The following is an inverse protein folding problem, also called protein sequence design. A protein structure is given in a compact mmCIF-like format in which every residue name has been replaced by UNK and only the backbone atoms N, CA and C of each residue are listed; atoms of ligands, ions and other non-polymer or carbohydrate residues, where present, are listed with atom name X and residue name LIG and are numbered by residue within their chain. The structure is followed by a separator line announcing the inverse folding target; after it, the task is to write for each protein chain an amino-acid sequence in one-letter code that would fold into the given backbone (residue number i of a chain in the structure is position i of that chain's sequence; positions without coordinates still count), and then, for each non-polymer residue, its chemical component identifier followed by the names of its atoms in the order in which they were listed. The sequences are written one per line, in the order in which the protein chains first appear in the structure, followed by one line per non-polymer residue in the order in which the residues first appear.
data_IF_743540021022
#
_entry.id   IF_743540021022
#
_cell.length_a   1.000
_cell.length_b   1.000
_cell.length_c   1.000
_cell.angle_alpha   90.00
_cell.angle_beta   90.00
_cell.angle_gamma   90.00
#
_symmetry.space_group_name_H-M   'P 1'
#
loop_
_entity.id
_entity.type
_entity.pdbx_description
1 polymer ?
#
# COMPACT_ATOMS: atom_id res chain seq x y z
N UNK A 1 -46.76 -77.16 13.42
CA UNK A 1 -47.56 -77.50 14.68
C UNK A 1 -49.11 -76.74 14.77
N UNK A 2 -49.66 -76.87 13.58
CA UNK A 2 -51.14 -76.86 13.56
C UNK A 2 -51.67 -78.06 14.27
N UNK A 3 -51.28 -78.99 13.94
CA UNK A 3 -51.95 -80.54 13.94
C UNK A 3 -52.16 -80.98 15.40
N UNK A 4 -51.17 -80.77 16.15
CA UNK A 4 -51.37 -80.95 17.93
C UNK A 4 -52.29 -80.22 18.49
N UNK A 5 -52.64 -78.82 18.15
CA UNK A 5 -53.75 -78.02 19.10
C UNK A 5 -55.37 -78.85 18.53
N UNK A 6 -54.88 -78.62 17.38
CA UNK A 6 -56.22 -79.47 16.01
C UNK A 6 -56.80 -80.81 16.86
N UNK A 7 -55.69 -81.59 17.31
CA UNK A 7 -56.17 -83.06 17.29
C UNK A 7 -56.39 -82.86 19.22
N UNK A 8 -56.09 -82.29 20.01
CA UNK A 8 -56.40 -81.68 21.33
C UNK A 8 -57.92 -81.44 21.44
N UNK A 9 -58.59 -80.68 20.41
CA UNK A 9 -59.58 -79.56 19.88
C UNK A 9 -60.35 -80.95 20.11
N UNK A 10 -60.41 -82.10 18.79
CA UNK A 10 -61.46 -82.82 18.68
C UNK A 10 -61.17 -83.79 19.76
N UNK A 11 -59.85 -84.44 20.64
CA UNK A 11 -60.27 -85.17 21.66
C UNK A 11 -61.22 -84.16 22.90
N UNK A 12 -61.08 -82.82 23.17
CA UNK A 12 -61.87 -82.09 23.63
C UNK A 12 -63.29 -82.49 23.25
N UNK A 13 -64.02 -82.40 22.04
CA UNK A 13 -65.00 -81.99 21.73
C UNK A 13 -65.62 -84.28 21.60
N UNK A 14 -64.64 -84.88 21.44
CA UNK A 14 -64.74 -86.38 21.87
C UNK A 14 -65.44 -86.31 23.09
N UNK A 15 -64.55 -85.73 24.13
CA UNK A 15 -64.67 -86.08 25.59
C UNK A 15 -66.15 -85.75 26.18
N UNK A 16 -66.52 -84.25 25.23
CA UNK A 16 -67.60 -83.55 26.06
C UNK A 16 -68.34 -84.39 25.16
N UNK A 17 -68.78 -84.76 23.68
CA UNK A 17 -69.73 -85.73 23.67
C UNK A 17 -70.11 -86.92 24.71
N UNK A 18 -69.12 -87.77 24.72
CA UNK A 18 -68.85 -88.87 25.71
C UNK A 18 -69.54 -88.20 27.30
N UNK A 19 -69.06 -87.29 27.67
CA UNK A 19 -69.64 -86.59 28.54
C UNK A 19 -71.19 -86.96 28.69
N UNK A 20 -72.21 -86.06 27.77
CA UNK A 20 -73.12 -85.93 27.54
C UNK A 20 -73.98 -87.13 27.45
N UNK A 21 -73.31 -88.13 26.74
CA UNK A 21 -73.48 -89.30 26.49
C UNK A 21 -74.06 -90.37 27.59
N UNK A 22 -72.79 -90.15 28.70
CA UNK A 22 -72.95 -90.51 30.19
C UNK A 22 -73.79 -90.17 30.95
N UNK A 23 -73.63 -88.89 31.16
CA UNK A 23 -74.92 -88.05 31.69
C UNK A 23 -76.54 -88.89 31.26
N UNK A 24 -76.85 -88.41 30.10
CA UNK A 24 -78.29 -89.44 29.57
C UNK A 24 -78.52 -90.95 30.03
N UNK A 25 -77.39 -91.53 30.08
CA UNK A 25 -77.09 -93.08 30.91
C UNK A 25 -77.65 -93.15 32.27
N UNK A 26 -77.10 -92.13 32.80
CA UNK A 26 -76.98 -92.04 34.30
C UNK A 26 -78.76 -91.40 34.78
N UNK A 27 -79.38 -90.46 34.10
CA UNK A 27 -80.60 -89.94 33.88
C UNK A 27 -81.27 -91.48 33.88
N UNK A 28 -81.10 -92.10 33.14
CA UNK A 28 -82.23 -93.95 32.42
C UNK A 28 -81.99 -94.14 33.59
N UNK A 29 -80.89 -95.01 34.60
CA UNK A 29 -80.50 -95.70 35.15
C UNK A 29 -81.48 -95.06 36.60
N UNK A 30 -81.78 -94.37 37.53
CA UNK A 30 -82.18 -93.63 37.81
C UNK A 30 -83.44 -94.68 38.59
N UNK A 31 -83.95 -95.69 38.21
CA UNK A 31 -85.30 -96.35 37.78
C UNK A 31 -85.70 -97.32 38.20
N UNK A 32 -84.47 -98.09 38.55
CA UNK A 32 -84.59 -99.66 39.05
C UNK A 32 -83.18 -99.98 40.12
N UNK A 33 -84.55 -100.03 41.60
CA UNK A 33 -83.26 -99.95 42.75
C UNK A 33 -83.03 -101.94 43.08
N UNK A 34 -81.92 -102.01 42.42
CA UNK A 34 -81.31 -103.33 42.83
C UNK A 34 -79.66 -103.17 43.43
N UNK A 35 -79.31 -103.66 44.40
CA UNK A 35 -77.92 -103.85 45.41
C UNK A 35 -76.73 -103.98 43.89
N UNK A 36 -76.76 -104.56 42.92
CA UNK A 36 -75.43 -104.81 41.49
C UNK A 36 -75.93 -103.55 41.23
N UNK A 37 -76.86 -102.75 40.81
CA UNK A 37 -77.16 -101.08 40.33
C UNK A 37 -76.47 -100.30 41.16
N UNK A 38 -76.14 -99.71 42.45
CA UNK A 38 -75.39 -99.67 43.18
C UNK A 38 -74.22 -99.16 42.86
N UNK A 39 -73.50 -100.66 42.92
CA UNK A 39 -71.81 -100.65 42.45
C UNK A 39 -71.59 -100.30 41.31
N UNK A 40 -72.21 -100.43 39.95
CA UNK A 40 -72.58 -99.84 38.82
C UNK A 40 -72.45 -98.27 38.82
N UNK A 41 -73.18 -97.60 39.70
CA UNK A 41 -73.59 -96.18 39.60
C UNK A 41 -72.14 -95.34 40.31
N UNK A 42 -71.78 -96.01 41.16
CA UNK A 42 -70.58 -96.00 41.96
C UNK A 42 -69.48 -95.42 41.00
N UNK A 43 -68.99 -97.28 40.17
CA UNK A 43 -68.32 -96.96 38.91
C UNK A 43 -68.58 -95.95 37.70
N UNK A 44 -69.70 -95.86 37.54
CA UNK A 44 -70.18 -94.73 36.25
C UNK A 44 -69.61 -93.14 36.90
N UNK A 45 -70.36 -93.06 38.28
CA UNK A 45 -70.00 -91.58 39.18
C UNK A 45 -68.34 -91.44 39.17
N UNK A 46 -68.01 -92.56 39.49
CA UNK A 46 -66.37 -92.44 39.63
C UNK A 46 -65.70 -92.15 38.42
N UNK A 47 -65.95 -93.04 37.24
CA UNK A 47 -65.81 -92.34 35.65
C UNK A 47 -66.30 -91.57 35.47
N UNK A 48 -67.20 -90.74 35.60
CA UNK A 48 -67.55 -89.14 35.20
C UNK A 48 -66.79 -88.39 36.00
N UNK A 49 -66.22 -88.35 37.24
CA UNK A 49 -65.72 -87.82 38.07
C UNK A 49 -64.19 -87.44 37.59
N UNK A 50 -63.36 -89.06 37.26
CA UNK A 50 -62.11 -89.05 35.94
C UNK A 50 -61.88 -88.22 34.88
N UNK A 51 -63.69 -88.18 34.22
CA UNK A 51 -63.49 -87.91 33.10
C UNK A 51 -63.58 -86.12 32.96
N UNK A 52 -64.49 -85.84 34.03
CA UNK A 52 -63.91 -84.22 34.50
C UNK A 52 -63.37 -83.83 34.82
N UNK A 53 -62.37 -84.29 36.03
CA UNK A 53 -61.08 -84.66 35.88
C UNK A 53 -59.51 -84.14 34.82
N UNK A 54 -60.04 -85.25 34.11
CA UNK A 54 -59.25 -84.96 32.78
C UNK A 54 -59.73 -83.96 31.39
N UNK A 55 -61.01 -83.66 31.64
CA UNK A 55 -61.15 -82.36 31.19
C UNK A 55 -60.79 -80.67 31.70
N UNK A 56 -60.98 -81.32 32.51
CA UNK A 56 -60.53 -79.54 33.68
C UNK A 56 -59.01 -79.61 33.39
N UNK A 57 -58.53 -80.57 33.32
CA UNK A 57 -56.67 -80.84 32.77
C UNK A 57 -55.92 -80.20 31.52
N UNK A 58 -57.35 -80.98 30.50
CA UNK A 58 -57.23 -80.40 29.07
C UNK A 58 -57.44 -78.98 28.78
N UNK A 59 -58.47 -78.36 29.60
CA UNK A 59 -58.72 -77.00 29.43
C UNK A 59 -57.93 -76.14 29.85
N UNK A 60 -57.11 -76.51 31.11
CA UNK A 60 -56.28 -76.12 31.67
C UNK A 60 -55.03 -75.83 31.21
N UNK A 61 -54.38 -77.08 29.81
CA UNK A 61 -53.39 -77.43 29.75
C UNK A 61 -53.33 -76.29 28.72
N UNK A 62 -54.85 -76.34 27.85
CA UNK A 62 -55.43 -76.00 26.38
C UNK A 62 -55.10 -74.09 26.36
N UNK A 63 -55.42 -73.69 28.02
CA UNK A 63 -55.42 -72.11 28.21
C UNK A 63 -53.83 -71.55 28.61
N UNK A 64 -53.46 -72.88 29.10
CA UNK A 64 -52.09 -72.39 28.97
C UNK A 64 -50.90 -72.24 28.11
N UNK A 65 -51.05 -73.21 27.39
CA UNK A 65 -50.51 -73.39 26.40
C UNK A 65 -50.58 -71.75 25.23
N UNK A 66 -52.46 -71.54 25.21
CA UNK A 66 -52.63 -70.30 24.49
C UNK A 66 -51.88 -69.20 24.81
N UNK A 67 -51.66 -68.80 26.53
CA UNK A 67 -51.50 -68.29 26.99
C UNK A 67 -49.98 -67.87 26.96
N UNK A 68 -49.01 -68.84 26.71
CA UNK A 68 -47.99 -69.17 26.61
C UNK A 68 -47.27 -68.66 25.18
N UNK A 69 -48.12 -68.65 24.39
CA UNK A 69 -48.23 -68.07 23.23
C UNK A 69 -48.12 -66.46 22.94
N UNK A 70 -49.08 -66.36 23.84
CA UNK A 70 -49.35 -64.78 23.40
C UNK A 70 -48.38 -64.22 24.30
N UNK A 71 -48.35 -64.73 25.33
CA UNK A 71 -47.41 -64.08 26.02
C UNK A 71 -46.16 -63.86 25.40
N UNK A 72 -45.27 -64.89 24.59
CA UNK A 72 -43.95 -65.31 23.56
C UNK A 72 -44.30 -64.17 22.47
N UNK A 73 -45.48 -63.70 22.37
CA UNK A 73 -45.73 -62.95 21.14
C UNK A 73 -45.90 -61.45 21.61
N UNK A 74 -46.07 -61.08 23.02
CA UNK A 74 -45.72 -59.94 23.46
C UNK A 74 -44.40 -59.54 23.95
N UNK A 75 -43.73 -60.53 24.56
CA UNK A 75 -42.41 -59.88 24.38
C UNK A 75 -41.84 -59.99 23.50
N UNK A 76 -41.62 -60.57 21.91
CA UNK A 76 -41.46 -60.21 20.82
C UNK A 76 -41.49 -58.70 20.29
N UNK A 77 -43.30 -58.63 20.93
CA UNK A 77 -43.62 -57.07 20.35
C UNK A 77 -43.01 -56.35 21.18
N UNK A 78 -42.50 -56.29 22.68
CA UNK A 78 -41.66 -55.60 23.34
C UNK A 78 -40.53 -55.47 23.29
N UNK A 79 -39.73 -56.00 22.73
CA UNK A 79 -38.51 -55.99 22.28
C UNK A 79 -38.30 -55.48 20.86
N UNK A 80 -39.53 -55.51 20.15
CA UNK A 80 -39.43 -54.57 18.47
C UNK A 80 -39.38 -53.20 19.25
N UNK A 81 -40.36 -53.09 19.78
CA UNK A 81 -40.79 -51.42 20.63
C UNK A 81 -39.56 -51.21 21.23
N UNK A 82 -38.79 -51.56 21.86
CA UNK A 82 -37.80 -51.10 22.48
C UNK A 82 -36.56 -50.52 21.53
N UNK A 83 -36.73 -51.49 20.07
CA UNK A 83 -35.28 -51.20 19.38
C UNK A 83 -35.88 -49.98 18.31
N UNK A 84 -37.23 -49.77 18.28
CA UNK A 84 -37.93 -48.88 17.46
C UNK A 84 -37.36 -47.67 18.41
N UNK A 85 -37.87 -47.16 19.72
CA UNK A 85 -37.47 -46.70 20.53
C UNK A 85 -36.19 -45.87 20.75
N UNK A 86 -35.23 -46.63 20.71
CA UNK A 86 -33.48 -46.95 20.24
C UNK A 86 -33.34 -46.21 19.17
N UNK A 87 -33.82 -46.31 18.13
CA UNK A 87 -33.61 -45.66 16.97
C UNK A 87 -34.40 -43.69 16.20
N UNK A 88 -35.43 -44.00 17.31
CA UNK A 88 -36.19 -42.41 17.38
C UNK A 88 -35.07 -41.77 18.26
N UNK A 89 -34.50 -42.04 19.28
CA UNK A 89 -33.89 -41.81 20.05
C UNK A 89 -32.46 -41.15 19.23
N UNK A 90 -31.51 -42.56 18.50
CA UNK A 90 -30.80 -42.13 17.78
C UNK A 90 -30.90 -40.84 16.69
N UNK A 91 -32.06 -41.45 15.94
CA UNK A 91 -32.80 -40.20 14.93
C UNK A 91 -32.27 -38.31 15.74
N UNK A 92 -33.20 -38.74 16.48
CA UNK A 92 -33.51 -37.49 17.39
C UNK A 92 -31.71 -37.12 17.69
N UNK A 93 -30.27 -37.59 17.87
CA UNK A 93 -29.76 -37.15 18.27
C UNK A 93 -28.41 -36.53 16.90
N UNK A 94 -28.72 -37.16 15.85
CA UNK A 94 -28.28 -36.94 14.52
C UNK A 94 -28.85 -35.48 14.00
N UNK A 95 -30.26 -35.85 14.58
CA UNK A 95 -31.00 -34.42 14.00
C UNK A 95 -30.68 -33.26 14.67
N UNK A 96 -30.23 -33.37 15.99
CA UNK A 96 -30.01 -32.34 16.86
C UNK A 96 -28.39 -31.63 16.33
N UNK A 97 -27.72 -32.42 16.14
CA UNK A 97 -26.25 -32.75 15.70
C UNK A 97 -25.92 -31.76 14.64
N UNK A 98 -26.95 -32.11 13.79
CA UNK A 98 -26.34 -31.46 12.27
C UNK A 98 -27.16 -30.13 12.50
N UNK A 99 -28.47 -29.64 13.61
CA UNK A 99 -28.74 -28.36 13.47
C UNK A 99 -27.66 -27.95 13.83
N UNK A 100 -27.41 -28.33 15.09
CA UNK A 100 -25.70 -27.62 15.74
C UNK A 100 -24.64 -27.55 15.25
N UNK A 101 -24.22 -28.43 13.91
CA UNK A 101 -23.40 -28.04 12.96
C UNK A 101 -23.91 -26.70 11.89
N UNK A 102 -25.32 -26.74 11.82
CA UNK A 102 -25.72 -25.86 10.30
C UNK A 102 -25.81 -24.25 11.18
N UNK A 103 -25.89 -24.39 12.68
CA UNK A 103 -25.57 -23.14 13.31
C UNK A 103 -23.94 -22.27 13.47
N UNK A 104 -22.68 -23.56 12.98
CA UNK A 104 -21.49 -22.82 13.22
C UNK A 104 -20.97 -22.48 11.52
N UNK A 105 -21.98 -22.30 10.59
CA UNK A 105 -21.69 -21.79 9.60
C UNK A 105 -20.66 -20.66 9.58
N UNK A 106 -19.63 -20.13 9.13
CA UNK A 106 -18.92 -19.27 8.78
C UNK A 106 -19.44 -18.30 8.38
N UNK A 107 -19.48 -17.17 8.38
CA UNK A 107 -20.58 -16.13 7.59
C UNK A 107 -19.20 -14.70 7.51
N UNK A 108 -18.66 -14.95 5.71
CA UNK A 108 -17.61 -13.83 5.56
C UNK A 108 -17.78 -12.74 5.70
N UNK A 109 -18.84 -12.30 5.46
CA UNK A 109 -19.70 -10.97 5.47
C UNK A 109 -19.68 -10.50 6.90
N UNK A 110 -19.17 -11.45 7.66
CA UNK A 110 -19.72 -11.01 8.97
C UNK A 110 -19.07 -9.62 9.27
N UNK A 111 -19.53 -8.52 9.67
CA UNK A 111 -18.64 -6.81 10.16
C UNK A 111 -17.30 -7.08 10.89
N UNK A 112 -17.35 -8.11 11.68
CA UNK A 112 -16.24 -8.80 12.80
C UNK A 112 -14.90 -8.85 12.16
N UNK A 113 -14.92 -9.50 10.35
CA UNK A 113 -14.00 -9.91 9.82
C UNK A 113 -13.27 -8.81 9.26
N UNK A 114 -14.28 -7.67 9.27
CA UNK A 114 -13.82 -6.25 8.44
C UNK A 114 -13.01 -6.53 7.03
N UNK A 115 -13.54 -7.77 6.58
CA UNK A 115 -13.07 -7.68 5.05
C UNK A 115 -13.50 -6.56 4.14
N UNK A 116 -13.08 -6.26 2.88
CA UNK A 116 -13.83 -5.39 1.92
C UNK A 116 -15.42 -6.00 1.35
N UNK A 117 -16.28 -4.85 1.29
CA UNK A 117 -17.64 -5.73 0.27
C UNK A 117 -17.01 -5.92 -0.69
N UNK A 118 -17.97 -7.31 -1.61
CA UNK A 118 -17.34 -7.98 -2.61
C UNK A 118 -17.22 -6.85 -3.63
N UNK A 119 -18.25 -5.86 -4.09
CA UNK A 119 -18.11 -5.30 -4.58
C UNK A 119 -16.54 -4.85 -5.40
N UNK A 120 -16.35 -4.14 -3.90
CA UNK A 120 -14.84 -3.16 -4.03
C UNK A 120 -13.95 -4.21 -3.80
N UNK A 121 -14.14 -5.59 -3.68
CA UNK A 121 -13.12 -6.65 -3.89
C UNK A 121 -13.10 -7.11 -5.81
N UNK A 122 -14.30 -7.12 -6.20
CA UNK A 122 -14.18 -7.12 -7.71
C UNK A 122 -13.43 -5.98 -8.12
N UNK A 123 -13.73 -4.68 -7.99
CA UNK A 123 -13.26 -3.90 -8.71
C UNK A 123 -11.94 -3.32 -8.56
N UNK A 124 -11.09 -4.05 -8.03
CA UNK A 124 -9.54 -3.67 -7.68
C UNK A 124 -9.12 -5.09 -8.30
N UNK A 125 -9.68 -6.04 -8.61
CA UNK A 125 -9.17 -7.11 -9.71
C UNK A 125 -8.52 -6.62 -10.53
N UNK A 126 -7.13 -7.40 -11.72
CA UNK A 126 -7.18 -7.73 -12.43
C UNK A 126 -7.85 -8.15 -13.52
N UNK A 127 -7.44 -7.68 -14.69
CA UNK A 127 -9.24 -8.49 -15.38
C UNK A 127 -8.84 -10.08 -15.93
N UNK A 128 -6.88 -10.60 -15.72
CA UNK A 128 -6.81 -11.68 -15.69
C UNK A 128 -7.37 -12.80 -14.57
N UNK A 129 -7.39 -11.58 -12.96
CA UNK A 129 -7.63 -12.67 -11.78
C UNK A 129 -9.42 -12.46 -11.53
N UNK A 130 -10.10 -11.82 -12.80
CA UNK A 130 -11.38 -11.58 -12.25
C UNK A 130 -11.76 -12.93 -13.00
N UNK A 131 -11.32 -13.22 -14.58
CA UNK A 131 -11.42 -14.71 -15.12
C UNK A 131 -11.33 -15.82 -14.24
N UNK A 132 -9.87 -16.11 -13.75
CA UNK A 132 -9.98 -16.88 -12.76
C UNK A 132 -10.93 -17.24 -11.21
N UNK A 133 -10.95 -16.00 -11.01
CA UNK A 133 -12.19 -16.08 -9.74
C UNK A 133 -13.28 -16.59 -10.13
N UNK A 134 -14.12 -15.78 -11.31
CA UNK A 134 -15.27 -16.40 -11.50
C UNK A 134 -15.41 -17.64 -12.24
N UNK A 135 -14.17 -18.95 -12.33
CA UNK A 135 -14.31 -20.09 -12.33
C UNK A 135 -14.01 -20.91 -11.59
N UNK A 136 -13.77 -20.62 -10.16
CA UNK A 136 -13.56 -20.99 -8.65
C UNK A 136 -15.23 -21.48 -8.40
N UNK A 137 -15.30 -22.53 -7.91
CA UNK A 137 -16.37 -23.01 -6.44
C UNK A 137 -16.43 -21.50 -5.20
N UNK A 138 -17.77 -21.87 -5.51
CA UNK A 138 -18.38 -20.64 -4.12
C UNK A 138 -16.99 -20.83 -2.85
N UNK A 139 -16.50 -21.86 -2.21
CA UNK A 139 -15.52 -22.31 -1.13
C UNK A 139 -14.34 -21.73 -1.53
N UNK A 140 -13.94 -22.26 -2.80
CA UNK A 140 -12.36 -21.54 -3.56
C UNK A 140 -12.66 -20.30 -3.85
N UNK A 141 -13.63 -18.82 -4.01
CA UNK A 141 -14.06 -17.66 -4.05
C UNK A 141 -13.69 -17.61 -2.83
N UNK A 142 -14.08 -17.80 -1.98
CA UNK A 142 -14.07 -17.22 -0.40
C UNK A 142 -12.52 -16.77 -0.12
N UNK A 143 -11.99 -18.45 -0.55
CA UNK A 143 -10.15 -18.59 0.01
C UNK A 143 -9.77 -17.74 -0.62
N UNK A 144 -9.89 -17.54 -1.82
CA UNK A 144 -9.13 -16.22 -3.02
C UNK A 144 -8.99 -15.17 -2.05
N UNK A 145 -10.78 -14.48 -1.64
CA UNK A 145 -10.54 -13.17 -1.09
C UNK A 145 -9.78 -12.87 0.16
N UNK A 146 -10.28 -14.27 0.79
CA UNK A 146 -9.06 -13.78 2.01
C UNK A 146 -7.79 -13.85 2.03
N UNK A 147 -7.05 -14.99 0.66
CA UNK A 147 -5.94 -15.02 0.66
C UNK A 147 -5.52 -13.74 -0.46
N UNK A 148 -5.99 -12.85 -1.08
CA UNK A 148 -6.00 -11.23 -1.32
C UNK A 148 -5.73 -10.23 -0.30
N UNK A 149 -7.07 -10.37 0.29
CA UNK A 149 -7.17 -9.61 1.36
C UNK A 149 -5.96 -9.76 2.08
N UNK A 150 -5.66 -10.70 2.94
CA UNK A 150 -4.19 -10.96 3.68
C UNK A 150 -2.81 -10.15 2.66
N UNK A 151 -2.76 -10.72 1.43
CA UNK A 151 -1.35 -10.12 0.79
C UNK A 151 -1.67 -8.72 0.91
N UNK A 152 -2.78 -7.98 0.70
CA UNK A 152 -3.15 -6.70 0.64
C UNK A 152 -2.53 -6.22 2.32
N UNK A 153 -2.90 -6.33 2.83
CA UNK A 153 -2.29 -6.40 4.68
C UNK A 153 -0.66 -6.86 4.40
N UNK A 154 -0.62 -6.88 4.10
CA UNK A 154 1.06 -7.67 4.21
C UNK A 154 1.71 -6.25 3.24
N UNK A 155 1.01 -6.49 2.00
CA UNK A 155 1.84 -4.79 1.55
C UNK A 155 1.51 -3.68 1.98
N UNK A 156 0.59 -3.49 2.91
CA UNK A 156 -0.13 -2.09 3.62
C UNK A 156 1.31 -2.44 4.67
N UNK A 157 1.43 -2.97 5.26
CA UNK A 157 2.43 -2.87 6.55
C UNK A 157 3.63 -2.74 6.10
N UNK A 158 4.02 -3.55 4.74
CA UNK A 158 5.56 -3.06 4.27
C UNK A 158 5.49 -1.62 3.84
N UNK A 159 4.83 -0.84 3.58
CA UNK A 159 4.45 0.48 3.18
C UNK A 159 4.41 1.68 4.59
N UNK A 160 3.70 1.07 5.89
CA UNK A 160 3.71 1.46 7.19
C UNK A 160 4.94 1.46 7.57
N UNK A 161 5.79 0.69 7.46
CA UNK A 161 7.07 0.38 7.80
C UNK A 161 8.33 1.37 7.25
N UNK A 162 8.06 1.48 6.08
CA UNK A 162 8.57 2.60 4.95
C UNK A 162 8.45 3.65 5.71
N UNK A 163 7.26 4.19 6.15
CA UNK A 163 6.53 5.75 6.37
C UNK A 163 6.97 6.06 7.96
N UNK A 164 6.94 4.95 8.46
CA UNK A 164 7.71 4.64 9.79
C UNK A 164 8.96 5.25 9.68
N UNK A 165 9.86 4.71 9.24
CA UNK A 165 11.24 4.83 8.26
C UNK A 165 11.50 6.02 8.60
N UNK A 166 10.43 6.78 7.71
CA UNK A 166 10.82 8.11 7.06
C UNK A 166 10.74 8.96 8.11
N UNK A 167 10.03 8.65 8.37
CA UNK A 167 9.31 9.81 9.66
C UNK A 167 10.53 9.94 10.96
N UNK A 168 11.10 8.96 10.90
CA UNK A 168 12.05 9.18 12.19
C UNK A 168 13.56 9.69 11.28
N UNK A 169 13.50 9.58 9.84
CA UNK A 169 14.96 10.18 9.33
C UNK A 169 14.31 11.57 8.75
N UNK A 170 13.07 12.11 9.18
CA UNK A 170 12.81 13.73 8.50
C UNK A 170 12.80 13.95 10.03
N UNK A 171 12.57 13.28 11.47
CA UNK A 171 13.09 14.09 12.73
C UNK A 171 14.17 14.29 13.02
N UNK A 172 15.25 13.23 12.60
CA UNK A 172 16.81 13.69 12.95
C UNK A 172 16.87 14.80 11.52
N UNK A 173 16.52 14.97 10.68
CA UNK A 173 17.22 15.83 9.54
C UNK A 173 17.11 17.16 10.32
N UNK A 174 15.42 17.22 10.79
CA UNK A 174 14.71 18.51 11.46
C UNK A 174 15.78 19.07 12.30
N UNK A 175 15.66 18.00 13.56
CA UNK A 175 16.63 18.22 14.87
C UNK A 175 18.12 18.56 14.23
N UNK A 176 18.77 18.09 13.36
CA UNK A 176 20.36 18.43 12.68
C UNK A 176 20.31 19.82 12.24
N UNK A 177 18.76 20.50 11.46
CA UNK A 177 18.79 21.65 11.09
C UNK A 177 18.61 23.02 12.26
N UNK A 178 18.16 22.58 13.13
CA UNK A 178 17.47 23.05 14.67
C UNK A 178 19.18 23.49 14.84
N UNK A 179 19.44 22.59 15.06
CA UNK A 179 21.09 22.83 15.36
C UNK A 179 22.32 24.01 14.66
N UNK A 180 21.99 23.10 13.76
CA UNK A 180 23.08 24.00 12.31
C UNK A 180 22.54 25.57 12.80
N UNK A 181 21.01 26.05 12.57
CA UNK A 181 20.50 27.15 12.97
C UNK A 181 20.63 27.76 13.94
N UNK A 182 20.70 27.10 15.09
CA UNK A 182 21.29 28.06 16.36
C UNK A 182 22.68 28.24 16.39
N UNK A 183 23.72 27.09 16.40
CA UNK A 183 25.15 27.47 15.93
C UNK A 183 25.28 28.86 14.76
N UNK A 184 24.64 28.67 13.79
CA UNK A 184 24.47 30.08 12.59
C UNK A 184 24.26 31.29 13.61
N UNK A 185 23.09 31.30 14.36
CA UNK A 185 22.65 32.22 15.02
C UNK A 185 23.64 32.77 16.05
N UNK A 186 24.13 31.62 16.97
CA UNK A 186 25.49 32.31 18.00
C UNK A 186 26.47 32.50 17.21
N UNK A 187 27.06 32.18 15.75
CA UNK A 187 28.19 32.39 15.36
C UNK A 187 27.72 34.22 14.88
N UNK A 188 26.45 33.96 14.56
CA UNK A 188 25.97 35.59 14.14
C UNK A 188 26.13 36.82 15.35
N UNK A 189 25.90 36.16 16.55
CA UNK A 189 25.90 37.10 17.94
C UNK A 189 27.18 37.00 17.90
N UNK A 190 28.17 36.07 18.39
CA UNK A 190 29.09 36.26 18.89
C UNK A 190 30.35 36.87 18.02
N UNK A 191 30.22 36.26 16.56
CA UNK A 191 31.55 37.35 15.53
C UNK A 191 30.57 38.58 15.02
N UNK A 192 29.60 38.95 14.99
CA UNK A 192 29.61 40.28 14.94
C UNK A 192 28.97 41.14 15.95
N UNK A 193 29.74 41.62 16.70
CA UNK A 193 29.61 42.94 17.45
C UNK A 193 29.79 44.03 16.31
N UNK A 194 28.66 44.31 15.52
CA UNK A 194 28.53 45.00 14.60
C UNK A 194 29.21 46.09 14.91
N UNK A 195 28.59 46.87 15.46
CA UNK A 195 29.52 48.30 16.16
C UNK A 195 30.78 48.50 16.84
N UNK A 196 31.22 47.19 16.53
CA UNK A 196 33.00 47.04 16.88
C UNK A 196 33.35 46.77 16.01
N UNK A 197 33.19 46.81 14.75
CA UNK A 197 33.74 45.84 13.02
C UNK A 197 33.29 46.91 12.74
N UNK A 198 32.41 47.70 12.66
CA UNK A 198 31.70 48.59 11.77
C UNK A 198 31.82 50.21 11.62
N UNK A 199 32.79 50.66 13.48
CA UNK A 199 33.18 51.84 13.67
C UNK A 199 34.23 52.79 13.07
N UNK A 200 35.48 51.68 12.66
CA UNK A 200 36.48 52.59 11.63
C UNK A 200 36.12 52.74 10.45
N UNK A 201 34.99 51.92 9.73
CA UNK A 201 34.70 51.60 8.25
C UNK A 201 33.98 53.37 8.00
N UNK A 202 32.59 53.48 9.19
CA UNK A 202 31.37 53.96 8.58
C UNK A 202 31.75 55.57 8.66
N UNK A 203 32.43 56.42 9.10
CA UNK A 203 33.26 57.36 9.60
C UNK A 203 33.49 57.67 8.27
N UNK A 204 33.98 56.94 6.77
CA UNK A 204 34.18 57.28 5.55
C UNK A 204 33.26 56.98 4.23
N UNK A 205 32.54 56.19 4.82
CA UNK A 205 31.19 55.84 4.07
C UNK A 205 30.26 56.59 4.48
N UNK A 206 30.00 57.62 3.78
CA UNK A 206 28.99 58.36 3.67
C UNK A 206 28.09 57.47 3.36
N UNK A 207 26.41 57.64 3.75
CA UNK A 207 25.33 57.48 3.49
C UNK A 207 24.96 57.45 1.43
N UNK A 208 25.64 56.33 0.70
CA UNK A 208 25.38 56.11 -0.43
C UNK A 208 23.71 56.56 -0.78
N UNK A 209 23.58 57.20 -1.20
CA UNK A 209 21.94 57.23 -1.87
C UNK A 209 21.51 55.81 -2.20
N UNK A 210 21.47 55.06 -1.72
CA UNK A 210 20.55 53.45 -1.97
C UNK A 210 19.05 53.80 -1.86
N UNK A 211 18.22 53.40 -2.53
CA UNK A 211 16.85 53.62 -2.74
C UNK A 211 16.05 52.34 -1.63
N UNK A 212 17.31 52.26 0.09
CA UNK A 212 16.60 50.82 0.96
C UNK A 212 17.75 49.88 0.11
N UNK A 213 17.39 48.62 1.33
CA UNK A 213 17.61 47.95 1.23
C UNK A 213 17.01 46.58 0.04
N UNK A 214 17.10 45.65 -1.19
CA UNK A 214 16.85 44.85 -1.68
C UNK A 214 15.29 44.42 -1.12
N UNK A 215 14.20 44.89 -1.96
CA UNK A 215 13.29 44.45 -1.32
C UNK A 215 12.91 42.58 -1.59
N UNK A 216 13.59 42.03 -0.82
CA UNK A 216 13.44 40.41 -0.63
C UNK A 216 12.26 39.73 -0.80
N UNK A 217 11.13 40.25 -0.22
CA UNK A 217 10.12 40.09 -0.26
C UNK A 217 9.45 40.46 -1.71
N UNK A 218 9.88 41.01 -2.65
CA UNK A 218 9.48 41.20 -4.23
C UNK A 218 9.89 40.17 -4.81
N UNK A 219 11.28 39.49 -4.61
CA UNK A 219 11.63 38.79 -5.59
C UNK A 219 11.86 37.17 -5.03
N UNK A 220 10.79 36.49 -4.84
CA UNK A 220 11.19 34.60 -3.85
C UNK A 220 11.75 34.07 -4.73
N UNK A 221 12.38 34.12 -5.70
CA UNK A 221 13.16 33.57 -6.63
C UNK A 221 14.59 33.52 -6.25
N UNK A 222 15.17 34.99 -5.37
CA UNK A 222 16.13 34.93 -5.39
C UNK A 222 16.71 34.08 -3.96
N UNK A 223 15.38 33.85 -3.14
CA UNK A 223 16.10 33.15 -1.97
C UNK A 223 16.68 31.53 -2.34
N UNK A 224 15.88 31.32 -3.47
CA UNK A 224 16.26 29.73 -3.67
C UNK A 224 17.12 29.37 -5.05
N UNK A 225 18.24 30.85 -5.16
CA UNK A 225 19.17 30.86 -6.27
C UNK A 225 20.38 30.41 -5.51
N UNK A 226 21.34 29.92 -6.43
CA UNK A 226 22.72 29.83 -5.81
C UNK A 226 23.30 30.73 -5.62
N UNK A 227 24.48 30.67 -4.77
CA UNK A 227 25.10 31.76 -4.14
C UNK A 227 26.18 32.66 -5.26
N UNK A 228 26.02 31.73 -6.63
CA UNK A 228 26.91 32.86 -7.17
C UNK A 228 26.06 33.77 -8.20
N UNK A 229 25.12 33.08 -8.58
CA UNK A 229 23.60 34.11 -8.90
C UNK A 229 23.28 35.21 -8.11
N UNK A 230 23.51 34.62 -6.49
CA UNK A 230 22.99 36.29 -5.74
C UNK A 230 24.12 37.05 -5.80
N UNK A 231 25.49 36.37 -5.72
CA UNK A 231 26.51 37.41 -5.48
C UNK A 231 26.31 38.54 -6.59
N UNK A 232 26.01 37.97 -8.11
CA UNK A 232 25.76 38.33 -9.16
C UNK A 232 24.66 39.41 -9.43
N UNK A 233 23.90 38.95 -8.64
CA UNK A 233 22.66 39.95 -8.39
C UNK A 233 22.78 41.20 -7.67
N UNK A 234 22.97 40.93 -6.54
CA UNK A 234 23.48 41.98 -5.83
C UNK A 234 24.71 43.01 -6.46
N UNK A 235 25.59 42.48 -6.96
CA UNK A 235 26.65 43.54 -7.90
C UNK A 235 25.90 44.21 -9.08
N UNK A 236 25.01 43.26 -9.70
CA UNK A 236 24.17 44.20 -10.65
C UNK A 236 23.46 45.23 -10.34
N UNK A 237 22.60 45.04 -9.03
CA UNK A 237 21.80 45.98 -8.41
C UNK A 237 22.44 46.77 -8.00
N UNK A 238 23.46 46.84 -7.16
CA UNK A 238 23.93 48.03 -6.73
C UNK A 238 24.82 48.66 -8.02
N UNK A 239 25.31 48.21 -9.56
CA UNK A 239 25.64 48.59 -10.26
C UNK A 239 24.30 49.54 -11.23
N UNK A 240 23.46 49.46 -11.24
CA UNK A 240 22.09 49.74 -12.01
C UNK A 240 21.83 50.96 -11.04
N UNK A 241 21.74 51.12 -9.39
CA UNK A 241 21.43 52.30 -8.58
C UNK A 241 22.65 52.97 -8.78
N UNK A 242 24.02 53.21 -8.78
CA UNK A 242 25.09 53.93 -8.65
C UNK A 242 25.24 54.72 -10.14
N UNK A 243 25.55 53.52 -10.90
CA UNK A 243 25.84 54.10 -12.05
C UNK A 243 25.07 54.30 -13.60
N UNK A 244 23.69 53.33 -13.48
CA UNK A 244 23.08 53.48 -15.13
C UNK A 244 21.48 53.22 -14.36
N UNK A 245 20.82 54.02 -14.99
CA UNK A 245 19.38 53.83 -14.61
C UNK A 245 18.60 53.00 -15.74
N UNK A 246 19.74 52.69 -16.86
CA UNK A 246 19.56 52.15 -18.21
C UNK A 246 19.08 50.64 -18.49
N UNK A 247 19.78 49.83 -17.76
CA UNK A 247 19.78 48.78 -17.26
C UNK A 247 18.87 48.03 -16.81
N UNK A 248 17.73 47.03 -16.85
CA UNK A 248 16.39 46.79 -16.71
C UNK A 248 17.28 45.00 -16.35
N UNK A 249 17.02 44.53 -14.92
CA UNK A 249 17.00 43.20 -14.58
C UNK A 249 16.19 42.62 -14.07
N UNK A 250 16.13 41.12 -14.30
CA UNK A 250 14.73 40.27 -14.46
C UNK A 250 15.29 38.83 -13.74
N UNK A 251 14.79 38.14 -12.70
CA UNK A 251 15.43 37.01 -12.25
C UNK A 251 14.62 36.22 -12.71
N UNK A 252 14.36 35.27 -13.60
CA UNK A 252 13.93 34.34 -14.20
C UNK A 252 14.11 32.57 -13.66
N UNK A 253 12.63 32.09 -13.70
CA UNK A 253 13.12 30.40 -13.67
C UNK A 253 12.20 30.34 -14.88
N UNK A 254 13.28 28.78 -15.00
CA UNK A 254 12.96 27.60 -16.04
C UNK A 254 12.05 27.22 -15.73
N UNK A 255 10.98 27.18 -15.98
CA UNK A 255 9.81 26.33 -16.00
C UNK A 255 10.24 24.80 -16.86
N UNK A 256 10.91 23.71 -15.60
CA UNK A 256 10.95 22.45 -16.09
C UNK A 256 9.05 21.48 -16.27
N UNK A 257 9.11 21.95 -17.80
CA UNK A 257 8.10 21.08 -18.31
C UNK A 257 8.54 20.56 -18.82
N UNK A 258 8.98 18.90 -19.05
CA UNK A 258 9.14 18.01 -19.79
C UNK A 258 10.98 17.72 -20.14
N UNK A 259 11.17 16.17 -19.19
CA UNK A 259 11.72 15.39 -19.97
C UNK A 259 12.91 15.46 -19.17
N UNK A 260 12.95 14.08 -18.35
CA UNK A 260 13.64 13.47 -17.20
C UNK A 260 14.87 13.21 -18.72
N UNK A 261 15.51 13.71 -19.51
CA UNK A 261 16.79 13.29 -20.29
C UNK A 261 18.17 13.90 -19.42
N UNK A 262 18.55 12.29 -18.80
CA UNK A 262 19.66 12.39 -18.01
C UNK A 262 20.92 12.96 -18.70
N UNK A 263 20.96 14.68 -19.06
CA UNK A 263 21.68 15.03 -19.47
C UNK A 263 22.54 15.70 -18.21
N UNK A 264 24.17 15.15 -17.60
CA UNK A 264 24.76 15.56 -16.99
C UNK A 264 24.74 17.05 -16.59
N UNK A 265 24.64 17.74 -17.44
CA UNK A 265 25.15 18.88 -17.53
C UNK A 265 23.83 20.29 -17.45
N UNK A 266 22.88 19.74 -16.83
CA UNK A 266 21.68 20.59 -16.61
C UNK A 266 22.10 22.34 -15.77
N UNK A 267 21.49 23.00 -16.63
CA UNK A 267 21.83 24.62 -15.40
C UNK A 267 20.92 24.55 -14.54
N UNK A 268 21.45 25.38 -13.65
CA UNK A 268 20.53 25.51 -12.38
C UNK A 268 18.65 26.41 -12.76
N UNK A 269 17.76 25.88 -12.18
CA UNK A 269 16.43 26.63 -13.02
C UNK A 269 15.99 28.41 -12.20
N UNK A 270 17.19 28.59 -11.76
CA UNK A 270 16.70 30.24 -11.58
C UNK A 270 18.39 30.93 -12.79
N UNK A 271 18.14 31.79 -13.36
CA UNK A 271 19.36 32.61 -14.43
C UNK A 271 18.78 33.82 -14.44
N UNK A 272 19.70 34.81 -14.26
CA UNK A 272 19.64 36.16 -14.23
C UNK A 272 19.48 36.59 -15.90
N UNK A 273 18.74 37.47 -16.55
CA UNK A 273 18.35 38.31 -17.59
C UNK A 273 19.16 39.70 -16.69
N UNK A 274 19.56 40.55 -17.90
CA UNK A 274 20.28 41.38 -18.00
C UNK A 274 19.68 42.31 -19.06
N UNK A 275 18.83 43.28 -19.38
CA UNK A 275 18.74 44.14 -20.73
C UNK A 275 19.89 45.20 -20.44
N UNK A 276 20.24 45.47 -21.54
CA UNK A 276 20.84 46.91 -21.72
C UNK A 276 20.64 47.68 -22.92
N UNK A 277 19.58 48.80 -22.87
CA UNK A 277 18.90 49.48 -24.22
C UNK A 277 19.94 50.66 -24.17
N UNK A 278 20.63 50.88 -25.45
CA UNK A 278 21.24 52.08 -26.03
C UNK A 278 20.59 53.10 -26.55
N UNK A 279 19.97 54.27 -26.06
CA UNK A 279 19.09 55.21 -26.11
C UNK A 279 19.22 56.22 -27.41
N UNK A 280 20.82 55.51 -28.05
CA UNK A 280 21.18 56.11 -29.36
C UNK A 280 21.02 55.81 -30.40
N UNK A 281 21.63 54.57 -30.19
CA UNK A 281 21.54 53.29 -31.85
C UNK A 281 20.18 52.63 -31.53
N UNK A 282 19.10 52.66 -31.09
CA UNK A 282 18.24 51.37 -30.60
C UNK A 282 18.59 49.90 -30.81
N UNK A 283 20.20 50.19 -29.81
CA UNK A 283 21.20 48.63 -30.35
C UNK A 283 20.59 47.89 -28.88
N UNK A 284 19.65 46.81 -28.46
CA UNK A 284 19.42 45.92 -26.88
C UNK A 284 20.15 44.90 -27.01
N UNK A 285 20.82 44.86 -25.71
CA UNK A 285 21.69 43.83 -25.81
C UNK A 285 21.13 43.02 -24.34
N UNK A 286 20.76 41.70 -24.55
CA UNK A 286 20.24 40.51 -23.66
C UNK A 286 21.59 40.00 -23.07
N UNK A 287 21.67 39.70 -22.25
CA UNK A 287 22.94 39.06 -21.07
C UNK A 287 22.06 37.86 -20.29
N UNK A 288 22.13 37.12 -20.50
CA UNK A 288 21.45 35.60 -19.74
C UNK A 288 22.30 34.81 -19.07
N UNK A 289 22.64 34.92 -18.03
CA UNK A 289 23.51 33.97 -16.70
C UNK A 289 23.15 33.08 -16.28
N UNK A 290 23.94 31.80 -16.75
CA UNK A 290 23.05 30.67 -16.19
C UNK A 290 24.56 29.86 -15.61
N UNK A 291 23.75 29.24 -14.10
CA UNK A 291 24.66 28.53 -13.54
C UNK A 291 24.99 27.10 -13.64
N UNK A 292 25.77 26.58 -13.48
CA UNK A 292 25.92 24.84 -13.71
C UNK A 292 26.44 24.31 -12.26
N UNK A 293 25.47 23.37 -11.53
CA UNK A 293 26.09 22.91 -9.88
C UNK A 293 27.28 22.54 -10.09
N UNK A 294 27.17 21.04 -10.69
CA UNK A 294 28.22 20.09 -10.86
C UNK A 294 29.53 20.74 -11.55
N UNK A 295 29.19 21.39 -12.40
CA UNK A 295 30.46 21.97 -12.95
C UNK A 295 31.29 23.35 -12.42
N UNK A 296 30.28 24.03 -11.40
CA UNK A 296 30.72 25.46 -10.75
C UNK A 296 31.37 26.45 -11.71
N UNK A 297 30.42 26.70 -12.71
CA UNK A 297 30.42 27.36 -13.35
C UNK A 297 29.61 28.03 -13.74
N UNK A 298 29.90 29.63 -14.08
CA UNK A 298 28.71 30.25 -14.97
C UNK A 298 28.71 30.44 -16.19
N UNK A 299 27.38 30.27 -17.02
CA UNK A 299 27.76 30.76 -18.45
C UNK A 299 27.17 32.20 -18.93
N UNK A 300 27.50 32.79 -19.40
CA UNK A 300 26.58 33.94 -19.89
C UNK A 300 26.43 33.56 -22.02
N UNK A 301 24.96 33.81 -21.90
CA UNK A 301 24.54 33.94 -23.20
C UNK A 301 24.17 35.40 -23.45
N UNK A 302 24.75 36.29 -24.69
CA UNK A 302 24.24 36.74 -24.86
C UNK A 302 23.61 37.40 -26.76
N UNK A 303 22.52 38.18 -26.61
CA UNK A 303 22.08 38.24 -28.01
C UNK A 303 21.65 39.78 -28.18
N UNK A 304 21.82 40.49 -29.23
CA UNK A 304 22.33 41.72 -29.63
C UNK A 304 21.15 41.85 -30.96
N UNK A 305 20.30 42.78 -30.25
CA UNK A 305 18.95 42.31 -31.54
C UNK A 305 18.46 41.47 -31.17
N UNK A 306 18.89 40.55 -30.75
CA UNK A 306 18.12 39.14 -30.99
C UNK A 306 18.99 38.34 -31.53
N UNK A 307 20.43 38.57 -32.14
CA UNK A 307 21.05 37.75 -32.67
C UNK A 307 22.19 37.30 -31.74
N UNK A 308 22.56 35.90 -31.14
CA UNK A 308 23.34 36.16 -31.23
C UNK A 308 24.74 35.82 -31.20
N UNK A 309 25.19 35.62 -32.40
CA UNK A 309 26.65 35.77 -32.74
C UNK A 309 27.58 36.77 -32.52
N UNK A 310 26.58 38.14 -33.01
CA UNK A 310 26.97 39.47 -32.80
C UNK A 310 26.58 39.75 -31.28
N UNK A 311 25.99 39.36 -30.68
CA UNK A 311 26.36 39.61 -28.99
C UNK A 311 27.28 39.06 -28.45
N UNK A 312 27.99 37.62 -28.55
CA UNK A 312 29.37 36.84 -28.55
C UNK A 312 30.84 37.46 -29.03
N UNK A 313 30.58 38.20 -30.22
CA UNK A 313 31.23 38.55 -30.84
C UNK A 313 31.65 40.45 -29.90
N UNK A 314 30.36 40.79 -29.24
CA UNK A 314 30.95 42.27 -28.40
C UNK A 314 31.77 41.34 -27.31
N UNK A 315 31.27 40.29 -26.53
CA UNK A 315 31.52 40.00 -25.24
C UNK A 315 33.34 39.49 -25.17
N UNK A 316 33.50 38.99 -26.56
CA UNK A 316 34.88 38.61 -26.97
C UNK A 316 36.08 39.74 -26.80
N UNK A 317 35.48 40.96 -26.96
CA UNK A 317 35.96 42.05 -27.17
C UNK A 317 36.49 42.71 -25.62
N UNK A 318 35.88 42.27 -24.85
CA UNK A 318 36.20 42.54 -23.01
C UNK A 318 37.30 42.08 -22.74
N UNK A 319 38.01 40.89 -22.88
CA UNK A 319 39.05 40.36 -22.99
C UNK A 319 39.50 39.36 -24.19
N UNK A 320 40.41 39.97 -24.72
CA UNK A 320 41.05 39.66 -25.88
C UNK A 320 41.59 38.06 -25.74
N UNK A 321 41.76 37.75 -24.50
CA UNK A 321 42.53 36.30 -23.69
C UNK A 321 41.29 35.91 -23.73
N UNK A 322 40.05 35.72 -23.42
CA UNK A 322 39.29 34.96 -22.73
C UNK A 322 38.15 35.12 -23.88
N UNK A 323 38.25 34.28 -24.48
CA UNK A 323 37.06 33.80 -25.59
C UNK A 323 35.74 32.94 -25.05
N UNK A 324 36.04 32.37 -23.71
CA UNK A 324 34.93 31.28 -23.05
C UNK A 324 34.65 29.82 -23.52
N UNK A 325 35.89 29.51 -24.64
CA UNK A 325 35.66 28.06 -25.00
C UNK A 325 36.47 27.24 -24.13
N UNK A 326 37.22 27.39 -23.25
CA UNK A 326 38.08 26.33 -22.21
C UNK A 326 36.95 26.44 -21.10
N UNK A 327 37.20 25.75 -20.18
CA UNK A 327 36.58 25.96 -18.91
C UNK A 327 37.42 26.38 -17.58
N UNK A 328 36.90 27.96 -16.82
CA UNK A 328 37.87 28.12 -16.29
C UNK A 328 38.03 27.83 -14.57
N UNK A 329 36.94 26.31 -14.69
CA UNK A 329 38.28 25.00 -13.37
C UNK A 329 38.51 23.98 -13.78
N UNK A 330 39.87 23.84 -13.59
CA UNK A 330 40.79 23.11 -14.00
C UNK A 330 40.10 21.48 -13.37
N UNK A 331 39.57 21.41 -12.34
CA UNK A 331 38.55 20.84 -11.77
C UNK A 331 37.97 19.51 -12.81
N UNK A 332 37.33 20.29 -13.49
CA UNK A 332 36.24 19.98 -14.64
C UNK A 332 37.07 19.14 -15.91
N UNK A 333 38.27 19.24 -16.04
CA UNK A 333 38.85 18.28 -16.77
C UNK A 333 39.16 17.21 -16.54
N UNK A 334 39.08 17.10 -15.23
CA UNK A 334 39.19 15.51 -14.32
C UNK A 334 37.75 14.82 -14.50
N UNK A 335 36.88 15.82 -14.16
CA UNK A 335 35.30 15.20 -14.03
C UNK A 335 34.73 15.02 -15.66
N UNK A 336 35.34 15.40 -16.87
CA UNK A 336 35.04 15.35 -18.40
C UNK A 336 35.98 14.40 -18.84
N UNK A 337 37.14 14.26 -18.15
CA UNK A 337 38.17 13.33 -18.32
C UNK A 337 37.82 11.61 -17.91
N UNK A 338 37.16 11.75 -16.55
CA UNK A 338 36.73 10.41 -15.91
C UNK A 338 35.34 9.91 -16.86
N UNK A 339 34.69 10.55 -17.68
CA UNK A 339 33.31 10.53 -18.44
C UNK A 339 33.81 10.13 -20.15
N UNK A 340 35.19 9.79 -20.13
CA UNK A 340 35.68 9.28 -21.30
C UNK A 340 35.61 10.47 -22.43
N UNK A 341 35.07 11.89 -22.37
CA UNK A 341 35.65 12.97 -22.72
C UNK A 341 36.85 13.92 -22.96
N UNK A 342 38.02 13.44 -23.92
CA UNK A 342 39.18 14.08 -24.41
C UNK A 342 38.86 15.32 -24.55
N UNK A 343 39.02 16.26 -23.17
CA UNK A 343 38.82 18.18 -23.19
C UNK A 343 37.64 18.66 -23.18
N UNK A 344 37.65 19.63 -22.82
CA UNK A 344 36.35 20.40 -22.46
C UNK A 344 36.48 21.01 -24.21
N UNK A 345 34.77 20.48 -24.67
CA UNK A 345 34.34 21.28 -26.05
C UNK A 345 32.71 21.68 -25.25
N UNK A 346 32.81 22.81 -25.55
CA UNK A 346 31.63 23.51 -25.31
C UNK A 346 30.60 23.07 -26.16
N UNK A 347 30.76 22.71 -27.61
CA UNK A 347 29.76 21.85 -28.36
C UNK A 347 29.07 20.41 -28.29
N UNK A 348 30.12 19.77 -27.23
CA UNK A 348 29.83 18.68 -26.65
C UNK A 348 29.25 18.52 -25.37
N UNK A 349 28.94 19.63 -24.60
CA UNK A 349 28.43 19.63 -22.90
C UNK A 349 27.21 20.24 -23.26
N UNK A 350 26.47 21.12 -24.28
CA UNK A 350 25.10 21.37 -24.90
C UNK A 350 24.83 22.09 -23.99
N UNK A 351 26.00 23.48 -23.03
CA UNK A 351 25.61 24.46 -22.36
C UNK A 351 24.99 25.66 -23.19
N UNK A 352 24.18 26.28 -22.38
CA UNK A 352 23.31 27.36 -22.22
C UNK A 352 24.97 28.76 -22.34
N UNK A 353 25.45 29.24 -23.54
CA UNK A 353 26.12 30.43 -23.19
C UNK A 353 27.70 29.82 -22.92
N UNK A 354 28.45 31.11 -22.96
CA UNK A 354 30.08 30.55 -23.06
C UNK A 354 30.61 31.01 -21.56
N UNK A 355 31.39 30.05 -20.81
CA UNK A 355 31.97 30.25 -19.53
C UNK A 355 33.30 31.36 -19.11
N UNK A 356 32.67 32.70 -19.59
CA UNK A 356 33.91 33.44 -19.44
C UNK A 356 34.61 33.72 -18.31
N UNK A 357 35.55 33.75 -17.77
CA UNK A 357 36.76 34.17 -17.02
C UNK A 357 36.21 35.35 -16.10
N UNK A 358 36.03 36.15 -16.66
CA UNK A 358 35.05 37.75 -16.33
C UNK A 358 33.80 37.19 -15.22
N UNK A 359 33.07 36.48 -16.05
CA UNK A 359 32.18 36.30 -15.58
C UNK A 359 31.91 35.50 -14.35
N UNK A 360 32.54 34.47 -14.37
CA UNK A 360 33.34 33.89 -12.94
C UNK A 360 33.41 35.05 -11.99
N UNK A 361 34.61 35.63 -12.60
CA UNK A 361 34.90 36.54 -11.13
C UNK A 361 33.88 37.66 -10.61
N UNK A 362 32.97 38.17 -11.40
CA UNK A 362 31.99 39.43 -10.82
C UNK A 362 30.69 38.70 -10.35
N UNK A 363 30.67 37.28 -10.35
CA UNK A 363 29.86 36.33 -9.66
C UNK A 363 30.44 36.02 -8.27
N UNK A 364 31.63 36.12 -7.75
CA UNK A 364 32.16 35.72 -6.76
C UNK A 364 33.05 34.08 -6.79
N UNK A 365 33.27 33.80 -8.11
CA UNK A 365 34.28 32.43 -8.35
C UNK A 365 35.12 32.84 -9.04
N UNK A 366 35.91 32.39 -8.04
CA UNK A 366 37.59 32.92 -8.12
C UNK A 366 38.29 31.12 -8.48
N UNK A 367 38.77 31.27 -9.65
CA UNK A 367 39.68 30.05 -10.15
C UNK A 367 41.05 30.31 -10.51
N UNK A 368 42.27 28.84 -9.46
CA UNK A 368 43.41 29.38 -9.59
C UNK A 368 43.86 29.33 -11.54
N UNK A 369 44.59 30.11 -11.68
CA UNK A 369 45.54 30.47 -12.59
C UNK A 369 46.12 29.56 -13.23
N UNK A 370 46.22 28.65 -14.78
CA UNK A 370 47.47 27.89 -15.00
C UNK A 370 48.82 28.17 -14.74
N UNK A 371 49.42 26.93 -13.94
CA UNK A 371 50.56 27.03 -13.56
C UNK A 371 51.35 26.80 -14.91
N UNK A 372 51.24 26.60 -15.39
CA UNK A 372 51.92 26.56 -17.26
C UNK A 372 52.33 28.25 -17.74
N UNK A 373 51.52 29.47 -17.31
CA UNK A 373 51.47 30.69 -17.67
C UNK A 373 52.09 31.25 -16.73
N UNK A 374 53.14 31.30 -16.24
CA UNK A 374 53.41 32.40 -15.17
C UNK A 374 54.27 33.51 -16.05
N UNK A 375 54.22 32.78 -17.11
CA UNK A 375 55.70 34.28 -17.97
C UNK A 375 54.75 35.34 -18.85
N UNK A 376 53.16 34.50 -19.39
CA UNK A 376 52.18 35.42 -20.47
C UNK A 376 51.51 36.08 -20.09
N UNK A 377 51.25 37.69 -20.04
CA UNK A 377 50.20 38.81 -19.27
C UNK A 377 48.84 37.88 -18.84
N UNK A 378 48.82 37.37 -17.47
CA UNK A 378 47.84 37.45 -16.58
C UNK A 378 46.10 37.56 -16.66
N UNK A 379 45.76 36.85 -17.03
CA UNK A 379 43.95 37.65 -16.21
C UNK A 379 43.91 38.80 -15.48
N UNK A 380 43.68 39.92 -15.79
CA UNK A 380 43.37 41.17 -14.90
C UNK A 380 42.02 41.02 -14.40
N UNK A 381 42.20 40.61 -13.25
CA UNK A 381 41.09 40.39 -12.71
C UNK A 381 40.17 42.09 -12.83
N UNK A 382 39.10 42.32 -13.62
CA UNK A 382 38.36 43.30 -13.73
C UNK A 382 36.99 43.64 -12.86
N UNK A 383 36.65 44.78 -12.00
CA UNK A 383 35.32 44.94 -10.92
C UNK A 383 34.04 44.60 -11.82
N UNK A 384 33.16 44.47 -11.54
CA UNK A 384 31.73 44.37 -11.90
C UNK A 384 31.68 45.87 -12.60
N UNK A 385 31.96 46.47 -12.15
CA UNK A 385 31.81 48.17 -12.71
C UNK A 385 32.48 48.60 -13.66
N UNK A 386 33.94 47.85 -13.80
CA UNK A 386 35.24 47.95 -15.17
C UNK A 386 34.32 47.26 -16.49
N UNK A 387 33.63 46.06 -16.02
CA UNK A 387 33.30 45.13 -17.21
C UNK A 387 31.70 45.55 -17.57
N UNK A 388 31.02 45.89 -17.09
CA UNK A 388 29.78 46.32 -17.46
C UNK A 388 30.29 47.73 -18.69
N UNK A 389 30.82 48.51 -17.80
CA UNK A 389 31.25 50.32 -18.11
C UNK A 389 32.09 49.85 -20.04
N UNK A 390 32.55 48.69 -19.73
CA UNK A 390 33.63 47.73 -20.92
C UNK A 390 32.28 47.54 -22.00
N UNK A 391 31.31 47.13 -21.42
CA UNK A 391 29.89 46.44 -22.94
C UNK A 391 29.93 47.70 -22.78
N UNK A 392 29.06 48.40 -21.84
CA UNK A 392 28.30 49.86 -22.65
C UNK A 392 29.06 50.92 -23.51
N UNK A 393 30.52 50.53 -23.45
CA UNK A 393 31.08 51.73 -24.44
C UNK A 393 31.56 50.71 -25.31
N UNK A 394 31.48 49.34 -25.57
CA UNK A 394 31.71 48.71 -26.91
C UNK A 394 30.45 48.43 -27.52
N UNK A 395 29.10 49.04 -26.59
CA UNK A 395 27.75 48.89 -26.95
C UNK A 395 27.59 50.59 -27.82
N UNK A 396 28.04 51.42 -27.71
CA UNK A 396 27.99 53.00 -28.10
C UNK A 396 28.62 52.58 -29.31
N UNK A 397 29.71 51.71 -29.62
CA UNK A 397 30.85 52.16 -30.18
C UNK A 397 30.16 51.52 -31.72
N UNK A 398 29.15 50.55 -31.80
CA UNK A 398 28.26 49.83 -32.41
C UNK A 398 26.99 50.81 -32.79
#
# INVERSE_FOLDING_TARGET
MTSLTEKQQQCFQLIQSIKNGLEQELEQNNLSTTKKSQEQYNYLFELMFQLKNSYNLLENTLDKEFLSRVDSIKELINIKMNQLDSYRYEKSIIESEIDNLAKTRFDIDSPSLSIKPINDFISLLSPTQKVEYDSLSNENKVIFRLEWEIYQRELKLKQLSNLKQKKIEYKQLKQKADKDLKQFEDKLKNTIDTEQIGKPLQKFIHKLPTTGPIPIDAQSNLIDSSKPIYILYNELFYFQQFFESTLNMEILSMNNNQDNSSNNNEPHNIYISVKLNNSNNNNILELEFYYYPKLKIITVLSKLNGNVENGLALLERIDQLDQGLMTPNLSNHYILDNCGNESFNLSRQNLLGRPFKWAQYISGLSFLPDTNTLASKQFKPKTSHQVFTDIINLLNLL
#
